data_IF_158946526476
#
_entry.id   IF_158946526476
#
_cell.length_a   1.000
_cell.length_b   1.000
_cell.length_c   1.000
_cell.angle_alpha   90.00
_cell.angle_beta   90.00
_cell.angle_gamma   90.00
#
_symmetry.space_group_name_H-M   'P 1'
#
loop_
_entity.id
_entity.type
_entity.pdbx_description
1 polymer ?
#
# COMPACT_ATOMS: atom_id res chain seq x y z
N UNK A 1 13.00 -4.07 5.17
CA UNK A 1 11.94 -3.40 5.36
C UNK A 1 10.96 -4.56 5.57
N UNK A 2 10.35 -5.07 6.38
CA UNK A 2 9.08 -5.82 6.52
C UNK A 2 7.93 -5.53 6.20
N UNK A 3 6.96 -6.23 5.73
CA UNK A 3 5.61 -5.80 5.68
C UNK A 3 5.06 -4.72 6.93
N UNK A 4 5.54 -5.16 8.21
CA UNK A 4 4.76 -4.61 9.42
C UNK A 4 5.59 -3.12 9.38
N UNK A 5 6.89 -3.65 9.10
CA UNK A 5 7.95 -1.98 9.15
C UNK A 5 7.17 -1.02 8.68
N UNK A 6 6.81 -1.73 6.99
CA UNK A 6 6.82 -0.43 6.10
C UNK A 6 5.76 0.52 6.69
N UNK A 7 4.42 -0.68 7.50
CA UNK A 7 2.99 -0.36 7.29
C UNK A 7 3.24 0.84 8.51
N UNK A 8 3.66 0.68 9.39
CA UNK A 8 4.47 0.87 10.49
C UNK A 8 4.86 2.65 9.79
N UNK A 9 6.01 2.65 9.93
CA UNK A 9 6.41 3.64 8.61
C UNK A 9 5.35 4.90 8.14
N UNK A 10 5.00 4.01 7.16
CA UNK A 10 3.45 4.79 6.15
C UNK A 10 2.54 5.74 7.41
N UNK A 11 2.30 5.01 8.24
CA UNK A 11 1.12 5.37 9.35
C UNK A 11 2.09 6.57 10.20
N UNK A 12 3.09 6.44 10.90
CA UNK A 12 3.90 7.53 11.20
C UNK A 12 4.35 8.69 10.83
N UNK A 13 4.51 8.42 9.36
CA UNK A 13 4.79 9.46 8.88
C UNK A 13 3.56 10.33 7.93
N UNK A 14 2.37 9.82 7.53
CA UNK A 14 1.55 10.32 7.21
C UNK A 14 0.20 11.24 7.92
N UNK A 15 0.86 10.93 9.49
CA UNK A 15 -0.06 11.33 10.44
C UNK A 15 0.87 13.21 10.88
N UNK A 16 1.92 13.52 9.64
CA UNK A 16 2.81 14.33 10.04
C UNK A 16 2.10 15.59 9.47
N UNK A 17 1.94 17.04 9.88
CA UNK A 17 1.31 18.20 8.69
C UNK A 17 2.24 18.33 7.47
N UNK A 18 3.74 18.09 8.29
CA UNK A 18 4.98 18.66 7.28
C UNK A 18 5.92 17.30 7.41
N UNK A 19 6.62 16.58 5.59
CA UNK A 19 7.54 16.41 5.93
C UNK A 19 8.53 16.76 5.19
N UNK A 20 9.72 16.75 6.00
CA UNK A 20 11.07 16.54 5.57
C UNK A 20 11.72 16.10 3.98
N UNK A 21 12.11 16.63 3.20
CA UNK A 21 12.60 15.61 1.95
C UNK A 21 12.80 14.43 2.39
N UNK A 22 14.11 14.03 3.54
CA UNK A 22 13.96 12.82 3.82
C UNK A 22 12.90 11.12 4.30
N UNK A 23 12.08 12.30 4.84
CA UNK A 23 11.28 11.71 5.26
C UNK A 23 10.24 11.56 4.16
N UNK A 24 9.76 12.38 3.74
CA UNK A 24 8.87 12.03 2.08
C UNK A 24 9.35 10.66 1.50
N UNK A 25 10.92 10.71 0.99
CA UNK A 25 11.92 9.56 0.09
C UNK A 25 11.60 8.40 1.35
N UNK A 26 11.71 8.42 2.56
CA UNK A 26 11.03 7.19 3.50
C UNK A 26 9.49 6.79 3.42
N UNK A 27 8.63 7.77 3.07
CA UNK A 27 7.40 7.49 2.88
C UNK A 27 7.22 6.77 1.53
N UNK A 28 7.81 7.45 0.51
CA UNK A 28 7.61 6.78 -0.85
C UNK A 28 8.08 5.20 -0.70
N UNK A 29 9.49 5.12 -0.56
CA UNK A 29 10.19 3.88 -0.17
C UNK A 29 9.10 2.71 0.30
N UNK A 30 8.20 3.12 1.57
CA UNK A 30 7.08 2.44 2.85
C UNK A 30 6.50 1.84 1.49
N UNK A 31 5.67 3.31 0.32
CA UNK A 31 4.36 2.76 -0.02
C UNK A 31 4.88 1.63 -1.23
N UNK A 32 6.25 2.01 -1.67
CA UNK A 32 6.72 1.16 -2.38
C UNK A 32 6.90 -0.42 -1.90
N UNK A 33 7.35 -0.82 -0.90
CA UNK A 33 7.74 -1.68 -0.43
C UNK A 33 5.99 -2.20 0.04
N UNK A 34 5.26 -1.72 0.24
CA UNK A 34 3.70 -1.95 0.15
C UNK A 34 2.71 -2.60 -0.66
N UNK A 35 2.81 -1.56 -2.18
CA UNK A 35 2.29 -1.87 -2.96
C UNK A 35 2.56 -2.88 -4.48
N UNK A 36 4.65 -3.32 -3.91
CA UNK A 36 4.88 -3.82 -5.10
C UNK A 36 4.97 -5.07 -4.71
N UNK A 37 4.30 -5.97 -3.78
CA UNK A 37 4.43 -7.44 -3.17
C UNK A 37 3.35 -8.02 -3.47
N UNK A 38 3.20 -9.22 -3.94
CA UNK A 38 2.00 -10.07 -3.29
C UNK A 38 1.38 -10.09 -2.21
N UNK A 39 0.31 -9.70 -1.52
CA UNK A 39 -0.24 -10.15 -0.49
C UNK A 39 0.00 -11.38 0.01
N UNK A 40 -0.25 -11.68 1.02
CA UNK A 40 0.02 -13.25 1.80
C UNK A 40 -1.41 -13.55 2.98
N UNK A 41 -2.45 -12.21 3.23
CA UNK A 41 -3.20 -12.07 4.40
C UNK A 41 -3.86 -11.24 3.87
N UNK A 42 -5.30 -11.88 4.12
CA UNK A 42 -6.41 -10.64 4.57
C UNK A 42 -6.24 -9.29 5.17
N UNK A 43 -5.47 -9.50 5.90
CA UNK A 43 -4.49 -8.33 6.85
C UNK A 43 -4.02 -7.24 6.15
N UNK A 44 -2.93 -7.56 5.29
CA UNK A 44 -2.12 -7.21 4.36
C UNK A 44 -3.07 -6.58 3.00
N UNK A 45 -3.84 -7.87 2.75
CA UNK A 45 -5.30 -6.18 1.73
C UNK A 45 -5.42 -5.29 2.53
N UNK A 46 -6.10 -5.49 3.34
CA UNK A 46 -7.00 -4.24 3.87
C UNK A 46 -5.86 -3.33 4.53
N UNK A 47 -4.31 -2.81 4.68
CA UNK A 47 -3.85 -2.29 4.55
C UNK A 47 -2.99 -1.48 3.21
N UNK A 48 -3.03 -2.49 2.56
CA UNK A 48 -3.14 -1.94 1.04
C UNK A 48 -4.18 -1.02 0.05
N UNK A 49 -5.37 -1.59 0.69
CA UNK A 49 -6.66 -0.73 0.23
C UNK A 49 -6.38 0.09 1.27
N UNK A 50 -6.35 0.49 1.78
CA UNK A 50 -6.04 2.14 2.55
C UNK A 50 -5.08 3.05 2.32
N UNK A 51 -4.13 2.14 2.05
CA UNK A 51 -3.07 3.23 1.29
C UNK A 51 -3.25 3.49 -0.28
N UNK A 52 -4.26 3.04 -0.70
CA UNK A 52 -4.61 3.33 -1.83
C UNK A 52 -5.81 4.07 -1.58
N UNK A 53 -6.84 3.74 -1.03
CA UNK A 53 -7.82 4.59 -0.33
C UNK A 53 -7.27 6.10 -0.29
N UNK A 54 -5.91 6.92 0.60
CA UNK A 54 -5.33 7.78 1.02
C UNK A 54 -4.37 8.41 0.26
N UNK A 55 -3.94 7.75 -1.19
CA UNK A 55 -3.21 8.39 -2.34
C UNK A 55 -4.52 8.81 -3.00
N UNK A 56 -5.95 8.13 -3.53
CA UNK A 56 -6.74 8.75 -4.12
C UNK A 56 -7.41 10.02 -3.11
N UNK A 57 -7.50 10.15 -2.16
CA UNK A 57 -8.44 11.21 -1.25
C UNK A 57 -7.02 12.54 -1.41
N UNK A 58 -5.69 12.09 -1.69
CA UNK A 58 -4.32 13.23 -1.85
C UNK A 58 -5.10 13.78 -2.95
N UNK A 59 -5.42 13.24 -3.94
CA UNK A 59 -5.50 13.96 -5.49
C UNK A 59 -4.87 13.13 -6.49
N UNK A 60 -4.82 13.67 -8.06
CA UNK A 60 -3.84 12.46 -9.05
C UNK A 60 -2.17 12.03 -8.88
N UNK A 61 -2.39 11.14 -7.73
CA UNK A 61 -1.28 10.62 -8.04
C UNK A 61 -1.25 8.87 -7.87
N UNK A 62 -2.38 9.03 -8.75
CA UNK A 62 -2.33 7.55 -9.37
C UNK A 62 -1.32 7.44 -10.22
N UNK A 63 -0.26 6.35 -9.27
CA UNK A 63 0.92 6.47 -10.58
C UNK A 63 0.86 4.71 -10.83
N UNK A 64 2.08 4.47 -11.81
CA UNK A 64 1.65 3.28 -12.33
C UNK A 64 1.68 2.04 -11.23
N UNK A 65 2.41 1.98 -9.92
CA UNK A 65 2.21 1.54 -8.68
C UNK A 65 1.40 0.95 -8.10
N UNK A 66 0.44 2.58 -7.90
CA UNK A 66 -1.24 1.75 -7.50
C UNK A 66 -2.06 0.84 -8.92
N UNK A 67 -1.78 1.46 -9.82
CA UNK A 67 -2.58 0.83 -11.10
C UNK A 67 -2.19 -1.21 -10.76
N UNK A 68 -0.99 -0.98 -10.33
CA UNK A 68 -0.21 -2.43 -10.63
C UNK A 68 -0.52 -2.85 -8.93
N UNK A 69 -0.65 -2.34 -7.79
CA UNK A 69 -1.28 -3.00 -6.76
C UNK A 69 -2.57 -3.50 -6.75
N UNK A 70 -3.60 -2.50 -7.13
CA UNK A 70 -5.06 -2.65 -8.12
C UNK A 70 -5.10 -4.26 -8.46
N UNK A 71 -4.32 -4.38 -9.21
CA UNK A 71 -4.33 -5.61 -10.48
C UNK A 71 -3.97 -6.78 -9.36
N UNK A 72 -2.62 -6.51 -8.19
CA UNK A 72 -2.55 -7.89 -7.39
C UNK A 72 -3.56 -8.03 -6.34
N UNK A 73 -4.34 -6.94 -5.99
CA UNK A 73 -5.33 -7.17 -4.95
C UNK A 73 -6.32 -7.98 -5.68
N UNK A 74 -6.79 -7.93 -6.75
CA UNK A 74 -8.20 -8.42 -7.48
C UNK A 74 -7.71 -9.69 -8.07
N UNK A 75 -6.16 -10.08 -8.25
CA UNK A 75 -5.92 -11.40 -8.40
C UNK A 75 -5.66 -12.06 -7.46
N UNK A 76 -5.54 -11.56 -5.82
CA UNK A 76 -5.12 -12.51 -5.05
C UNK A 76 -6.88 -12.89 -4.51
N UNK A 77 -7.76 -12.25 -4.82
CA UNK A 77 -9.26 -12.38 -4.27
C UNK A 77 -10.05 -12.87 -4.99
N UNK A 78 -9.65 -13.28 -6.49
CA UNK A 78 -10.03 -14.22 -7.10
C UNK A 78 -9.02 -15.86 -7.10
N UNK A 79 -8.49 -15.60 -7.00
CA UNK A 79 -7.48 -16.75 -6.24
C UNK A 79 -8.27 -17.44 -4.93
N UNK A 80 -8.40 -16.68 -4.10
CA UNK A 80 -9.37 -17.45 -2.70
C UNK A 80 -10.32 -17.47 -3.08
N UNK A 81 -11.24 -16.64 -4.00
CA UNK A 81 -12.58 -17.30 -3.94
C UNK A 81 -12.77 -18.66 -4.99
N UNK A 82 -11.85 -19.01 -5.31
CA UNK A 82 -11.98 -20.17 -6.15
C UNK A 82 -11.43 -21.12 -5.66
N UNK A 83 -10.67 -20.61 -4.73
CA UNK A 83 -10.05 -22.13 -3.52
C UNK A 83 -11.37 -22.72 -2.34
N UNK A 84 -12.18 -22.00 -2.66
CA UNK A 84 -13.33 -22.21 -1.69
C UNK A 84 -14.95 -22.88 -2.09
N UNK A 85 -14.31 -22.77 -4.06
CA UNK A 85 -15.57 -23.17 -4.32
C UNK A 85 -14.80 -24.79 -5.44
#
# INVERSE_FOLDING_TARGET
>A
MTFSDAVELHRALMRRPQLTDTEDRALCRAEAAILSRKPQSMIEVIEMLDLLSDSLNLGPRSDGLDLRAVKNLKQWVRELAWSRA
#
